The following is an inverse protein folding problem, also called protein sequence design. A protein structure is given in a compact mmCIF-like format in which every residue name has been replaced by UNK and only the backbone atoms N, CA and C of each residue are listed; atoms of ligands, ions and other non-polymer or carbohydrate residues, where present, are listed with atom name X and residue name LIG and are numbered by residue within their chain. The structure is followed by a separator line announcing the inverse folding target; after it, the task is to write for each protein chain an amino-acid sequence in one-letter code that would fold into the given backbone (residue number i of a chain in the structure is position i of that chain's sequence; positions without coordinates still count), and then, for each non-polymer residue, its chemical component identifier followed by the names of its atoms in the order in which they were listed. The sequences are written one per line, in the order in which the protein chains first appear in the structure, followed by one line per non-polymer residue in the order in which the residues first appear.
data_IF_151080437394
#
_entry.id   IF_151080437394
#
_cell.length_a   1.000
_cell.length_b   1.000
_cell.length_c   1.000
_cell.angle_alpha   90.00
_cell.angle_beta   90.00
_cell.angle_gamma   90.00
#
_symmetry.space_group_name_H-M   'P 1'
#
loop_
_entity.id
_entity.type
_entity.pdbx_description
1 polymer ?
#
# COMPACT_ATOMS: atom_id res chain seq x y z
N UNK A 1 -7.36 24.97 -10.29
CA UNK A 1 -6.89 24.86 -8.52
C UNK A 1 -6.41 23.47 -8.28
N UNK A 2 -6.85 22.34 -8.20
CA UNK A 2 -6.42 21.13 -7.89
C UNK A 2 -5.18 20.70 -8.63
N UNK A 3 -5.23 21.16 -10.20
CA UNK A 3 -3.46 20.64 -10.68
C UNK A 3 -2.85 21.76 -9.75
N UNK A 4 -2.97 23.10 -10.21
CA UNK A 4 -1.77 23.85 -10.18
C UNK A 4 -1.56 23.80 -8.28
N UNK A 5 -2.44 23.50 -7.79
CA UNK A 5 -2.17 23.12 -6.27
C UNK A 5 -1.76 21.78 -5.70
N UNK A 6 -0.86 21.58 -6.40
CA UNK A 6 -0.87 20.08 -6.51
C UNK A 6 0.73 20.42 -7.07
N UNK A 7 1.01 21.58 -7.37
CA UNK A 7 2.26 21.68 -8.07
C UNK A 7 2.52 21.08 -9.75
N UNK A 8 1.08 21.00 -10.10
CA UNK A 8 1.53 20.32 -11.57
C UNK A 8 1.63 18.52 -11.87
N UNK A 9 1.55 18.28 -10.19
CA UNK A 9 2.19 16.54 -9.91
C UNK A 9 0.65 15.82 -9.93
N UNK A 10 -0.50 16.26 -10.11
CA UNK A 10 -1.99 15.68 -10.25
C UNK A 10 -2.74 14.97 -11.49
N UNK A 11 -2.37 14.06 -12.28
CA UNK A 11 -3.03 13.81 -13.22
C UNK A 11 -4.73 13.79 -13.14
N UNK A 12 -5.56 13.32 -14.57
CA UNK A 12 -6.62 13.17 -14.25
C UNK A 12 -7.34 12.42 -13.37
N UNK A 13 -6.87 11.63 -12.22
CA UNK A 13 -7.52 10.00 -11.77
C UNK A 13 -7.98 11.14 -10.56
N UNK A 14 -6.44 11.92 -10.29
CA UNK A 14 -6.28 12.55 -8.98
C UNK A 14 -6.82 14.07 -8.72
N UNK A 15 -7.46 14.46 -9.64
CA UNK A 15 -8.44 15.84 -9.88
C UNK A 15 -9.74 15.39 -9.51
N UNK A 16 -9.90 14.51 -10.28
CA UNK A 16 -11.39 13.65 -10.24
C UNK A 16 -11.75 13.51 -8.88
N UNK A 17 -10.63 12.63 -8.01
CA UNK A 17 -10.85 12.30 -6.75
C UNK A 17 -11.24 13.96 -6.04
N UNK A 18 -10.18 14.56 -5.79
CA UNK A 18 -10.10 16.05 -5.35
C UNK A 18 -11.56 16.85 -5.15
N UNK A 19 -12.24 17.18 -6.71
CA UNK A 19 -13.33 17.02 -7.13
C UNK A 19 -14.46 16.65 -6.90
N UNK A 20 -14.56 15.58 -6.01
CA UNK A 20 -15.75 14.86 -5.58
C UNK A 20 -15.56 15.00 -4.04
N UNK A 21 -14.08 14.85 -3.84
CA UNK A 21 -13.71 15.16 -2.09
C UNK A 21 -14.57 16.31 -1.14
N UNK A 22 -13.66 17.63 -2.43
CA UNK A 22 -14.47 19.05 -2.54
C UNK A 22 -16.30 19.20 -2.81
N UNK A 23 -16.81 18.05 -2.71
CA UNK A 23 -18.58 18.30 -3.17
C UNK A 23 -18.41 19.12 -4.21
N UNK A 24 -17.93 18.91 -5.36
CA UNK A 24 -18.17 19.21 -6.37
C UNK A 24 -18.73 18.26 -7.39
N UNK A 25 -18.79 18.64 -8.85
CA UNK A 25 -19.73 18.05 -9.23
C UNK A 25 -19.22 16.91 -9.65
N UNK A 26 -20.08 15.26 -10.14
CA UNK A 26 -19.76 13.93 -10.23
C UNK A 26 -19.28 14.33 -11.34
N UNK A 27 -17.67 14.44 -11.78
CA UNK A 27 -17.81 14.08 -13.24
C UNK A 27 -16.56 12.88 -13.27
N UNK A 28 -16.66 12.47 -14.54
CA UNK A 28 -16.43 11.25 -15.02
C UNK A 28 -14.87 11.73 -15.69
N UNK A 29 -13.31 10.49 -14.78
CA UNK A 29 -12.19 11.08 -15.09
C UNK A 29 -11.83 11.47 -16.75
N UNK A 30 -12.93 10.43 -17.68
CA UNK A 30 -12.72 10.97 -19.05
C UNK A 30 -12.26 12.06 -19.67
N UNK A 31 -13.55 12.96 -18.87
CA UNK A 31 -13.72 14.23 -19.20
C UNK A 31 -12.79 15.03 -18.74
N UNK A 32 -12.10 14.58 -17.31
CA UNK A 32 -11.09 15.62 -16.52
C UNK A 32 -10.12 15.61 -17.90
N UNK A 33 -9.63 14.02 -18.03
CA UNK A 33 -8.44 13.86 -18.79
C UNK A 33 -8.77 14.68 -20.44
N UNK A 34 -9.87 14.99 -20.52
CA UNK A 34 -10.06 15.68 -21.97
C UNK A 34 -9.68 17.17 -22.10
N UNK A 35 -10.37 17.63 -20.50
CA UNK A 35 -10.24 19.03 -20.30
C UNK A 35 -8.82 19.00 -20.37
N UNK A 36 -7.91 18.44 -19.28
CA UNK A 36 -6.59 18.96 -19.26
C UNK A 36 -5.62 18.99 -20.37
N UNK A 37 -6.18 18.14 -21.26
CA UNK A 37 -5.11 17.67 -22.36
C UNK A 37 -5.53 19.41 -23.31
N UNK A 38 -6.88 19.79 -23.02
CA UNK A 38 -6.90 20.54 -24.63
C UNK A 38 -6.38 21.75 -23.78
N UNK A 39 -5.88 21.99 -22.74
CA UNK A 39 -5.60 23.67 -21.99
C UNK A 39 -3.97 22.65 -21.55
N UNK A 40 -3.44 21.57 -22.51
CA UNK A 40 -2.08 21.36 -21.89
C UNK A 40 -1.79 20.67 -20.44
N UNK A 41 -2.51 20.69 -19.76
CA UNK A 41 -2.23 20.18 -18.47
C UNK A 41 -1.87 18.56 -18.44
N UNK A 42 -0.84 18.16 -17.85
CA UNK A 42 -0.95 16.64 -17.95
C UNK A 42 0.11 16.01 -16.12
N UNK A 43 -0.22 15.00 -15.84
CA UNK A 43 0.44 15.04 -14.59
C UNK A 43 1.58 14.21 -14.28
N UNK A 44 2.44 14.67 -13.62
CA UNK A 44 3.88 13.71 -12.98
C UNK A 44 3.38 12.52 -12.66
N UNK A 45 4.03 11.76 -13.63
CA UNK A 45 4.52 10.05 -13.47
C UNK A 45 5.76 9.69 -13.24
N UNK A 46 6.26 9.44 -12.20
CA UNK A 46 7.51 9.39 -11.70
C UNK A 46 7.65 7.77 -12.20
N UNK A 47 8.70 7.83 -13.33
CA UNK A 47 8.92 6.36 -13.61
C UNK A 47 10.00 5.89 -12.64
N UNK A 48 9.85 4.97 -11.98
CA UNK A 48 10.87 4.07 -11.19
C UNK A 48 12.05 3.91 -11.95
N UNK A 49 12.87 4.62 -11.83
CA UNK A 49 14.44 4.14 -12.46
C UNK A 49 15.33 3.24 -11.88
N UNK A 50 14.87 3.17 -10.61
CA UNK A 50 15.97 2.22 -9.56
C UNK A 50 15.36 0.43 -10.13
N UNK A 51 15.95 -0.55 -10.19
CA UNK A 51 15.85 -2.28 -10.36
C UNK A 51 16.33 -2.20 -9.01
N UNK A 52 15.17 -3.18 -8.34
CA UNK A 52 15.75 -3.51 -6.91
C UNK A 52 15.96 -4.87 -6.88
N UNK A 53 15.77 -5.45 -7.89
CA UNK A 53 16.41 -7.07 -8.03
C UNK A 53 16.83 -7.56 -9.18
N UNK A 54 18.37 -7.88 -9.50
CA UNK A 54 18.58 -8.30 -10.40
C UNK A 54 18.82 -9.93 -9.99
N UNK A 55 17.93 -10.80 -10.65
CA UNK A 55 17.31 -12.04 -10.67
C UNK A 55 18.42 -13.10 -11.09
N UNK A 56 19.51 -13.87 -10.08
CA UNK A 56 20.40 -15.19 -10.08
C UNK A 56 19.52 -15.98 -10.79
N UNK A 57 19.86 -16.11 -11.93
CA UNK A 57 19.16 -17.30 -12.75
C UNK A 57 19.68 -18.67 -12.21
N UNK A 58 20.49 -18.91 -11.17
CA UNK A 58 20.64 -20.07 -11.01
C UNK A 58 20.23 -20.26 -9.43
N UNK A 59 19.89 -19.57 -8.51
CA UNK A 59 18.73 -18.85 -7.82
C UNK A 59 17.54 -20.29 -7.81
N UNK A 60 16.90 -20.81 -7.23
CA UNK A 60 15.57 -21.40 -7.03
C UNK A 60 14.59 -20.78 -6.43
N UNK A 61 13.14 -20.43 -7.01
CA UNK A 61 12.19 -19.15 -6.83
C UNK A 61 12.01 -19.90 -5.08
N UNK A 62 11.71 -18.73 -4.49
CA UNK A 62 11.13 -19.42 -3.19
C UNK A 62 9.69 -19.68 -3.93
N UNK A 63 9.01 -20.86 -2.75
CA UNK A 63 7.85 -21.49 -2.76
C UNK A 63 6.94 -20.75 -2.27
N UNK A 64 5.99 -20.38 -2.88
CA UNK A 64 4.42 -19.73 -2.73
C UNK A 64 3.63 -20.35 -1.79
N UNK A 65 4.10 -20.32 -0.36
CA UNK A 65 3.36 -20.74 -0.08
C UNK A 65 1.98 -20.26 0.68
N UNK A 66 1.69 -19.42 0.04
CA UNK A 66 0.09 -18.74 0.00
C UNK A 66 -0.76 -19.27 -1.08
N UNK A 67 0.17 -19.88 -2.27
CA UNK A 67 -0.52 -19.62 -3.54
C UNK A 67 -1.60 -18.34 -3.92
N UNK A 68 -0.60 -17.46 -3.64
CA UNK A 68 -1.37 -16.07 -3.50
C UNK A 68 -2.53 -15.39 -3.55
N UNK A 69 -3.07 -16.71 -2.13
CA UNK A 69 -4.17 -16.01 -1.77
C UNK A 69 -3.77 -15.56 -0.98
N UNK A 70 -4.14 -13.85 -1.45
CA UNK A 70 -4.40 -13.25 -0.09
C UNK A 70 -5.61 -12.66 0.69
N UNK A 71 -6.28 -13.43 0.97
CA UNK A 71 -7.52 -13.88 1.91
C UNK A 71 -6.87 -14.49 3.62
N UNK A 72 -7.25 -14.22 4.49
CA UNK A 72 -7.52 -14.50 6.23
C UNK A 72 -8.39 -14.87 6.56
N UNK A 73 -9.50 -15.68 7.13
CA UNK A 73 -10.47 -15.86 7.77
C UNK A 73 -10.37 -15.44 9.38
N UNK A 74 -8.96 -15.28 9.62
CA UNK A 74 -8.42 -14.60 11.27
C UNK A 74 -7.36 -14.55 11.27
N UNK A 75 -6.82 -13.26 12.28
CA UNK A 75 -6.36 -12.60 12.42
C UNK A 75 -4.86 -13.68 12.66
N UNK A 76 -3.71 -13.36 12.64
CA UNK A 76 -2.10 -13.88 12.68
C UNK A 76 -2.41 -14.96 12.03
N UNK A 77 -2.59 -15.30 10.80
CA UNK A 77 -2.88 -16.41 9.92
C UNK A 77 -1.93 -16.44 8.48
N UNK A 78 -1.97 -15.48 8.22
CA UNK A 78 -1.28 -15.05 7.09
C UNK A 78 -0.91 -13.36 7.10
N UNK A 79 0.18 -12.73 6.93
CA UNK A 79 0.69 -12.65 7.13
C UNK A 79 1.81 -11.54 5.57
N UNK A 80 1.76 -10.60 4.95
CA UNK A 80 2.09 -9.83 4.04
C UNK A 80 2.94 -8.98 4.33
N UNK A 81 4.41 -9.10 3.56
CA UNK A 81 5.06 -7.48 3.88
C UNK A 81 5.55 -7.23 2.41
N UNK A 82 5.89 -5.98 2.03
CA UNK A 82 6.96 -5.01 1.17
C UNK A 82 7.63 -4.36 1.87
N UNK A 83 9.32 -4.65 1.28
CA UNK A 83 10.07 -3.33 0.89
C UNK A 83 10.53 -2.50 -0.04
N UNK A 84 9.96 -1.04 0.99
CA UNK A 84 10.08 0.15 0.06
C UNK A 84 11.65 1.08 0.14
N UNK A 85 12.07 1.32 -0.77
CA UNK A 85 12.92 1.80 -0.78
C UNK A 85 12.92 3.44 -0.66
N UNK A 86 13.66 4.03 0.39
CA UNK A 86 13.60 5.51 0.97
C UNK A 86 14.66 6.57 0.20
N UNK A 87 14.80 6.98 -0.89
CA UNK A 87 15.85 7.90 -1.11
C UNK A 87 16.17 9.26 -0.23
N UNK A 88 17.27 9.17 1.00
CA UNK A 88 17.31 10.11 1.49
C UNK A 88 18.90 10.94 1.26
N UNK A 89 18.38 12.21 0.62
CA UNK A 89 19.32 13.15 -0.07
C UNK A 89 20.46 13.54 0.96
N UNK A 90 21.82 13.53 0.81
CA UNK A 90 23.20 13.30 1.29
C UNK A 90 23.06 12.17 2.55
N UNK A 91 22.41 11.24 2.64
CA UNK A 91 22.83 10.18 2.86
C UNK A 91 22.66 8.84 2.27
N UNK A 92 23.03 7.78 2.47
CA UNK A 92 22.53 6.29 2.33
C UNK A 92 21.76 6.39 2.09
N UNK A 93 20.55 5.67 1.04
CA UNK A 93 18.83 4.93 1.19
C UNK A 93 19.12 4.17 2.10
N UNK A 94 17.63 3.98 2.68
CA UNK A 94 17.26 3.88 3.75
C UNK A 94 15.76 2.80 3.12
N UNK A 95 15.73 1.70 3.94
CA UNK A 95 14.61 0.46 3.59
C UNK A 95 13.37 0.31 4.53
N UNK A 96 12.15 0.73 4.48
CA UNK A 96 11.09 0.40 4.79
C UNK A 96 10.83 -0.68 4.72
N UNK A 97 10.98 -1.60 5.61
CA UNK A 97 10.16 -3.14 5.82
C UNK A 97 8.65 -2.74 6.33
N UNK A 98 7.61 -3.19 5.78
CA UNK A 98 6.51 -3.99 6.49
C UNK A 98 6.03 -4.82 6.74
N UNK A 99 4.92 -5.05 7.35
CA UNK A 99 4.28 -6.37 7.51
C UNK A 99 2.84 -5.97 7.98
N UNK A 100 1.68 -6.39 7.28
CA UNK A 100 -0.12 -6.51 7.62
C UNK A 100 -0.39 -8.09 7.30
N UNK A 101 -1.28 -7.76 8.57
CA UNK A 101 -2.23 -9.16 9.13
C UNK A 101 -3.22 -8.86 8.00
N UNK A 102 -3.29 -10.01 6.99
CA UNK A 102 -4.48 -10.60 6.12
C UNK A 102 -5.77 -10.04 6.28
N UNK A 103 -6.42 -11.03 7.90
CA UNK A 103 -7.52 -10.61 8.25
C UNK A 103 -8.45 -9.50 8.92
N UNK A 104 -6.89 -8.45 9.45
CA UNK A 104 -7.63 -7.08 10.40
C UNK A 104 -6.89 -6.17 9.47
N UNK A 105 -6.18 -6.38 8.25
CA UNK A 105 -5.54 -5.11 7.61
C UNK A 105 -4.57 -4.38 8.11
N UNK A 106 -4.15 -4.72 9.50
CA UNK A 106 -3.78 -3.58 10.39
C UNK A 106 -2.03 -4.02 9.88
N UNK A 107 -1.23 -2.73 9.81
CA UNK A 107 0.36 -2.87 9.89
C UNK A 107 0.59 -3.57 11.35
N UNK A 108 1.76 -4.55 11.24
CA UNK A 108 2.37 -5.44 12.17
C UNK A 108 2.58 -3.97 13.52
N UNK A 109 1.68 -4.40 14.24
CA UNK A 109 1.81 -4.39 15.59
C UNK A 109 1.40 -5.41 16.64
N UNK A 110 1.95 -6.10 17.03
CA UNK A 110 1.66 -7.26 17.85
C UNK A 110 0.89 -7.11 18.96
N UNK A 111 -0.59 -7.19 18.79
CA UNK A 111 -1.13 -7.40 20.03
C UNK A 111 -0.99 -8.49 20.88
N UNK A 112 -0.59 -9.05 21.83
CA UNK A 112 -0.77 -10.62 22.62
C UNK A 112 -2.28 -11.22 22.25
N UNK A 113 -1.71 -12.01 22.02
CA UNK A 113 -3.12 -13.12 22.16
C UNK A 113 -3.49 -13.46 23.66
N UNK A 114 -4.80 -12.95 23.90
CA UNK A 114 -5.51 -13.23 25.15
C UNK A 114 -6.45 -14.63 24.98
N UNK A 115 -5.45 -15.66 25.40
CA UNK A 115 -5.47 -17.20 24.99
C UNK A 115 -6.77 -17.35 26.39
N UNK A 116 -8.15 -17.18 26.52
CA UNK A 116 -9.23 -17.71 27.13
C UNK A 116 -9.07 -18.49 27.70
N UNK A 117 -8.10 -19.42 28.49
CA UNK A 117 -8.59 -20.55 29.41
C UNK A 117 -8.50 -20.19 30.50
N UNK A 118 -9.27 -20.14 31.26
CA UNK A 118 -8.99 -20.29 32.65
C UNK A 118 -9.06 -21.15 32.74
N UNK A 119 -8.25 -22.13 33.56
CA UNK A 119 -7.88 -23.25 33.79
C UNK A 119 -8.53 -22.86 35.30
N UNK A 120 -9.73 -23.13 35.93
CA UNK A 120 -10.54 -23.86 37.34
C UNK A 120 -9.51 -24.42 37.81
N UNK A 121 -8.92 -24.15 39.17
CA UNK A 121 -8.10 -25.09 39.97
C UNK A 121 -9.17 -25.67 40.35
N UNK A 122 -9.19 -27.03 40.76
CA UNK A 122 -10.74 -28.10 41.64
C UNK A 122 -10.18 -27.48 42.90
N UNK A 123 -11.08 -26.93 43.75
CA UNK A 123 -11.47 -27.13 45.03
C UNK A 123 -11.59 -27.90 45.85
N UNK A 124 -10.50 -28.84 46.57
CA UNK A 124 -10.79 -29.78 47.52
C UNK A 124 -9.83 -29.76 48.21
N UNK A 125 -9.96 -30.48 49.93
CA UNK A 125 -10.83 -30.79 50.23
C UNK A 125 -10.12 -30.99 51.55
#
# INVERSE_FOLDING_TARGET
KAHQDSDGTYGAPRITAELRDEGGPAVNHKRVARIMRTIGLEGVRLRRRHRTTVADQAASRAPDLIGRDFTAAKVNRKYVGDITYLPVSGAKPLYLATVIDLASRRLGHRRPHADGTRHRRPDGG
#
